data_IF_172073751424
#
_entry.id   IF_172073751424
#
_cell.length_a   1.000
_cell.length_b   1.000
_cell.length_c   1.000
_cell.angle_alpha   90.00
_cell.angle_beta   90.00
_cell.angle_gamma   90.00
#
_symmetry.space_group_name_H-M   'P 1'
#
loop_
_entity.id
_entity.type
_entity.pdbx_description
1 polymer ?
#
# COMPACT_ATOMS: atom_id res chain seq x y z
N UNK A 1 -66.73 41.50 -4.18
CA UNK A 1 -66.49 40.97 -5.18
C UNK A 1 -65.21 42.14 -6.15
N UNK A 2 -64.04 41.51 -5.98
CA UNK A 2 -63.84 40.27 -6.74
C UNK A 2 -62.26 39.39 -6.50
N UNK A 3 -61.85 38.79 -6.19
CA UNK A 3 -61.11 37.64 -6.73
C UNK A 3 -59.13 37.57 -6.70
N UNK A 4 -58.97 37.09 -6.38
CA UNK A 4 -57.30 36.49 -6.21
C UNK A 4 -57.19 36.36 -7.96
N UNK A 5 -56.06 36.00 -8.63
CA UNK A 5 -55.18 35.33 -8.64
C UNK A 5 -53.64 35.42 -8.19
N UNK A 6 -53.31 34.39 -7.55
CA UNK A 6 -51.38 34.21 -7.63
C UNK A 6 -50.97 33.62 -8.61
N UNK A 7 -50.01 34.10 -9.74
CA UNK A 7 -49.20 33.50 -10.93
C UNK A 7 -48.04 32.94 -10.27
N UNK A 8 -48.94 31.06 -9.78
CA UNK A 8 -47.94 30.16 -10.29
C UNK A 8 -46.66 30.18 -11.39
N UNK A 9 -45.77 29.68 -11.35
CA UNK A 9 -44.58 29.85 -12.71
C UNK A 9 -45.00 28.42 -13.06
N UNK A 10 -45.72 27.92 -14.18
CA UNK A 10 -45.55 26.69 -15.00
C UNK A 10 -44.61 26.28 -14.84
N UNK A 11 -44.53 25.05 -14.33
CA UNK A 11 -43.07 23.66 -14.66
C UNK A 11 -42.99 23.38 -16.33
N UNK A 12 -42.30 24.41 -17.16
CA UNK A 12 -42.77 24.15 -18.24
C UNK A 12 -41.72 22.49 -18.25
N UNK A 13 -42.56 21.75 -18.99
CA UNK A 13 -41.80 20.00 -19.41
C UNK A 13 -40.54 20.23 -20.55
N UNK A 14 -39.78 19.30 -19.89
CA UNK A 14 -38.20 19.71 -20.42
C UNK A 14 -38.79 19.32 -21.93
N UNK A 15 -38.24 19.85 -22.80
CA UNK A 15 -38.73 19.56 -24.14
C UNK A 15 -38.36 18.41 -25.20
N UNK A 16 -38.39 17.54 -26.11
CA UNK A 16 -37.94 16.39 -26.34
C UNK A 16 -35.92 15.94 -26.86
N UNK A 17 -35.83 17.75 -27.01
CA UNK A 17 -34.53 17.92 -27.03
C UNK A 17 -33.94 17.48 -25.79
N UNK A 18 -34.04 18.37 -24.94
CA UNK A 18 -33.70 17.96 -23.31
C UNK A 18 -33.55 17.18 -23.01
N UNK A 19 -34.71 15.83 -23.32
CA UNK A 19 -35.03 14.50 -22.69
C UNK A 19 -33.85 13.92 -23.34
N UNK A 20 -33.72 14.04 -24.56
CA UNK A 20 -32.40 13.01 -25.39
C UNK A 20 -31.54 13.54 -25.29
N UNK A 21 -30.83 14.45 -24.90
CA UNK A 21 -29.26 14.94 -24.02
C UNK A 21 -29.24 14.57 -22.95
N UNK A 22 -30.30 14.54 -21.58
CA UNK A 22 -30.43 13.97 -20.64
C UNK A 22 -29.83 12.85 -20.62
N UNK A 23 -31.21 11.66 -21.77
CA UNK A 23 -30.67 10.22 -22.07
C UNK A 23 -29.25 9.93 -22.43
N UNK A 24 -28.94 10.74 -23.13
CA UNK A 24 -27.00 10.41 -23.78
C UNK A 24 -26.41 10.76 -22.72
N UNK A 25 -26.67 12.11 -21.79
CA UNK A 25 -25.61 11.75 -20.75
C UNK A 25 -25.82 10.98 -19.39
N UNK A 26 -26.63 10.38 -19.52
CA UNK A 26 -27.11 9.27 -18.46
C UNK A 26 -26.12 7.90 -19.13
N UNK A 27 -26.35 7.47 -20.42
CA UNK A 27 -25.96 6.79 -20.68
C UNK A 27 -24.19 6.96 -20.90
N UNK A 28 -23.81 7.94 -21.15
CA UNK A 28 -22.18 8.09 -20.67
C UNK A 28 -21.26 7.85 -19.49
N UNK A 29 -22.21 8.18 -18.40
CA UNK A 29 -22.35 7.94 -17.42
C UNK A 29 -22.31 6.86 -17.09
N UNK A 30 -23.34 5.77 -17.06
CA UNK A 30 -23.42 4.56 -17.00
C UNK A 30 -21.91 3.20 -17.57
N UNK A 31 -21.77 4.21 -18.88
CA UNK A 31 -20.40 3.26 -19.65
C UNK A 31 -19.29 3.88 -18.68
N UNK A 32 -19.49 5.09 -18.28
CA UNK A 32 -17.84 5.48 -17.25
C UNK A 32 -18.11 4.65 -15.97
N UNK A 33 -19.30 4.07 -15.33
CA UNK A 33 -19.40 2.98 -13.90
C UNK A 33 -19.04 2.07 -14.75
N UNK A 34 -19.17 1.78 -15.72
CA UNK A 34 -19.62 0.09 -15.62
C UNK A 34 -18.16 -0.11 -16.04
N UNK A 35 -17.12 0.78 -17.11
CA UNK A 35 -15.73 0.45 -17.13
C UNK A 35 -15.31 0.46 -15.54
N UNK A 36 -15.55 1.17 -14.87
CA UNK A 36 -15.02 1.75 -13.64
C UNK A 36 -15.13 0.37 -12.68
N UNK A 37 -16.15 -0.21 -12.63
CA UNK A 37 -16.48 -1.92 -12.19
C UNK A 37 -15.50 -3.02 -12.79
N UNK A 38 -14.63 -2.78 -13.59
CA UNK A 38 -14.32 -3.65 -14.50
C UNK A 38 -12.17 -3.95 -13.48
N UNK A 39 -12.37 -3.11 -12.66
CA UNK A 39 -10.53 -2.93 -12.06
C UNK A 39 -10.93 -3.33 -10.46
N UNK A 40 -11.67 -4.87 -10.30
CA UNK A 40 -11.48 -5.82 -9.46
C UNK A 40 -11.22 -7.13 -9.55
N UNK A 41 -10.81 -7.74 -10.08
CA UNK A 41 -10.94 -9.63 -9.88
C UNK A 41 -11.16 -10.11 -8.77
N UNK A 42 -12.29 -10.36 -8.40
CA UNK A 42 -12.60 -11.00 -7.41
C UNK A 42 -12.38 -12.58 -7.92
N UNK A 43 -10.90 -12.97 -7.45
CA UNK A 43 -9.95 -14.52 -7.55
C UNK A 43 -11.45 -15.65 -7.20
N UNK A 44 -12.03 -15.97 -8.48
CA UNK A 44 -12.42 -17.37 -8.27
C UNK A 44 -11.29 -18.49 -8.84
N UNK A 45 -11.67 -19.64 -7.89
CA UNK A 45 -10.69 -20.56 -8.37
C UNK A 45 -11.29 -21.38 -9.98
N UNK A 46 -10.31 -20.99 -10.71
CA UNK A 46 -10.61 -21.52 -12.14
C UNK A 46 -9.98 -23.34 -12.39
N UNK A 47 -10.81 -24.04 -12.67
CA UNK A 47 -10.46 -25.60 -12.92
C UNK A 47 -9.85 -25.95 -14.06
N UNK A 48 -9.82 -24.95 -14.98
CA UNK A 48 -8.95 -24.82 -16.82
C UNK A 48 -7.80 -24.39 -16.12
N UNK A 49 -6.81 -25.34 -17.06
CA UNK A 49 -5.39 -25.14 -16.70
C UNK A 49 -5.20 -23.77 -18.06
N UNK A 50 -5.86 -23.27 -19.05
CA UNK A 50 -5.47 -21.93 -19.66
C UNK A 50 -6.05 -21.02 -18.55
N UNK A 51 -6.45 -20.76 -17.82
CA UNK A 51 -7.50 -20.27 -17.50
C UNK A 51 -6.49 -19.97 -16.38
N UNK A 52 -5.74 -20.70 -15.71
CA UNK A 52 -4.47 -20.95 -14.81
C UNK A 52 -3.46 -20.11 -15.50
N UNK A 53 -3.05 -20.38 -16.25
CA UNK A 53 -1.52 -19.92 -17.23
C UNK A 53 -2.09 -18.34 -17.17
N UNK A 54 -3.30 -17.55 -17.75
CA UNK A 54 -3.46 -16.31 -18.10
C UNK A 54 -3.97 -15.53 -16.92
N UNK A 55 -3.79 -16.45 -15.65
CA UNK A 55 -3.75 -15.60 -14.23
C UNK A 55 -2.66 -15.31 -13.70
N UNK A 56 -2.03 -16.65 -13.98
CA UNK A 56 -0.38 -16.80 -13.85
C UNK A 56 0.31 -14.99 -14.43
N UNK A 57 -0.18 -15.27 -15.88
CA UNK A 57 0.68 -14.63 -16.90
C UNK A 57 0.00 -13.14 -16.20
N UNK A 58 -1.09 -12.32 -15.78
CA UNK A 58 -1.46 -11.50 -14.96
C UNK A 58 -0.74 -11.24 -13.59
N UNK A 59 -1.22 -11.74 -12.71
CA UNK A 59 0.23 -11.96 -11.81
C UNK A 59 1.42 -11.37 -12.42
N UNK A 60 2.35 -12.53 -13.64
CA UNK A 60 3.89 -11.78 -13.60
C UNK A 60 3.61 -10.77 -14.37
N UNK A 61 2.80 -10.47 -15.05
CA UNK A 61 2.71 -8.85 -15.85
C UNK A 61 2.32 -7.64 -14.68
N UNK A 62 1.43 -7.77 -13.41
CA UNK A 62 1.13 -6.84 -12.41
C UNK A 62 2.85 -6.92 -12.04
N UNK A 63 3.03 -8.03 -11.23
CA UNK A 63 4.31 -7.78 -10.71
C UNK A 63 5.83 -7.00 -11.61
N UNK A 64 5.38 -7.33 -13.02
CA UNK A 64 6.48 -6.74 -13.96
C UNK A 64 6.25 -4.77 -13.97
N UNK A 65 5.39 -4.69 -13.90
CA UNK A 65 4.22 -3.11 -13.72
C UNK A 65 4.92 -2.88 -12.43
N UNK A 66 4.92 -3.34 -11.14
CA UNK A 66 5.15 -2.74 -10.18
C UNK A 66 6.49 -2.51 -10.19
N UNK A 67 7.28 -3.17 -10.20
CA UNK A 67 8.67 -3.30 -10.55
C UNK A 67 9.38 -2.39 -11.32
N UNK A 68 8.59 -1.76 -12.30
CA UNK A 68 8.46 -1.02 -13.12
C UNK A 68 8.21 0.37 -12.77
N UNK A 69 7.21 0.38 -11.72
CA UNK A 69 6.90 1.46 -11.48
C UNK A 69 7.67 2.05 -10.01
N UNK A 70 7.79 0.58 -9.07
CA UNK A 70 8.62 1.08 -8.11
C UNK A 70 9.77 1.55 -8.79
N UNK A 71 10.82 1.29 -9.84
CA UNK A 71 12.06 0.95 -10.82
C UNK A 71 12.28 2.92 -10.95
N UNK A 72 11.10 3.19 -11.26
CA UNK A 72 10.58 4.71 -11.53
C UNK A 72 10.66 5.72 -10.50
N UNK A 73 10.93 5.31 -9.50
CA UNK A 73 11.86 5.98 -8.05
C UNK A 73 12.88 5.26 -7.95
N UNK A 74 13.31 4.47 -8.11
CA UNK A 74 14.66 4.19 -7.99
C UNK A 74 16.03 4.87 -8.49
N UNK A 75 15.12 5.77 -9.23
CA UNK A 75 16.41 7.23 -9.91
C UNK A 75 17.21 7.41 -8.63
N UNK A 76 16.04 7.82 -7.61
CA UNK A 76 16.49 8.50 -6.53
C UNK A 76 16.68 7.47 -5.31
N UNK A 77 17.43 6.27 -5.66
CA UNK A 77 17.52 4.99 -4.40
C UNK A 77 18.91 5.41 -4.26
N UNK A 78 18.94 6.27 -3.14
CA UNK A 78 20.82 6.73 -2.06
C UNK A 78 21.19 4.97 -1.08
N UNK A 79 21.59 4.21 -1.60
CA UNK A 79 21.82 3.01 -0.91
C UNK A 79 22.29 3.86 0.85
N UNK A 80 21.47 3.05 1.61
CA UNK A 80 22.19 3.55 3.23
C UNK A 80 22.82 2.54 3.39
N UNK A 81 24.03 3.21 3.87
CA UNK A 81 25.43 2.36 4.56
C UNK A 81 25.14 2.30 5.98
N UNK A 82 25.51 1.31 6.42
CA UNK A 82 26.15 0.99 7.97
C UNK A 82 26.39 1.77 8.99
N UNK A 83 27.22 2.66 8.50
CA UNK A 83 27.56 3.75 9.48
C UNK A 83 27.14 4.66 9.78
N UNK A 84 26.17 5.35 8.46
CA UNK A 84 25.09 6.26 8.84
C UNK A 84 23.88 5.66 9.64
N UNK A 85 23.81 4.56 9.73
CA UNK A 85 22.54 4.15 11.16
C UNK A 85 23.12 4.70 12.39
N UNK A 86 22.87 6.09 12.84
CA UNK A 86 23.60 5.94 14.21
C UNK A 86 22.77 5.50 15.16
N UNK A 87 22.94 5.06 16.38
CA UNK A 87 22.36 4.28 17.39
C UNK A 87 22.09 5.71 18.42
N UNK A 88 20.87 5.83 19.28
CA UNK A 88 20.98 6.60 20.06
C UNK A 88 21.28 5.94 21.60
N UNK A 89 20.97 6.53 22.94
CA UNK A 89 21.32 6.14 24.14
C UNK A 89 20.25 4.95 24.47
N UNK A 90 19.14 4.58 23.78
CA UNK A 90 17.92 3.85 23.93
C UNK A 90 18.22 2.73 23.10
N UNK A 91 18.72 3.01 21.52
CA UNK A 91 18.75 1.62 20.95
C UNK A 91 20.19 1.50 20.65
N UNK A 92 21.48 1.47 20.88
CA UNK A 92 22.56 0.95 21.58
C UNK A 92 23.04 -0.26 21.65
N UNK A 93 23.29 -1.38 21.10
CA UNK A 93 23.55 -2.41 20.90
C UNK A 93 24.59 -2.62 22.70
N UNK A 94 24.71 -3.78 23.23
CA UNK A 94 24.81 -4.07 24.54
C UNK A 94 25.80 -5.23 24.42
N UNK A 95 27.33 -4.85 24.81
CA UNK A 95 27.91 -5.94 24.90
C UNK A 95 27.06 -7.31 24.83
N UNK A 96 26.37 -7.76 25.80
CA UNK A 96 25.93 -9.15 26.04
C UNK A 96 25.08 -9.61 25.10
N UNK A 97 24.43 -8.09 24.06
CA UNK A 97 23.61 -8.42 23.19
C UNK A 97 24.78 -9.14 21.81
N UNK A 98 25.81 -8.39 22.09
CA UNK A 98 26.69 -8.92 20.66
C UNK A 98 27.09 -10.48 20.58
N UNK A 99 27.04 -10.70 21.93
CA UNK A 99 28.11 -11.74 22.61
C UNK A 99 26.74 -13.02 21.77
N UNK A 100 25.29 -12.82 21.55
CA UNK A 100 24.23 -13.94 21.16
C UNK A 100 24.62 -13.90 19.76
N UNK A 101 24.40 -15.99 20.07
CA UNK A 101 24.58 -16.81 18.87
C UNK A 101 23.81 -16.18 17.39
N UNK A 102 22.79 -15.36 17.99
CA UNK A 102 21.55 -15.10 16.86
C UNK A 102 21.75 -13.64 16.10
N UNK A 103 22.96 -12.56 17.10
CA UNK A 103 22.83 -11.59 16.92
C UNK A 103 23.18 -11.40 15.17
N UNK A 104 22.69 -9.77 15.12
CA UNK A 104 22.55 -9.61 13.80
C UNK A 104 22.94 -8.43 13.61
N UNK A 105 24.23 -7.78 12.50
CA UNK A 105 24.93 -6.58 12.49
C UNK A 105 23.89 -5.38 11.48
N UNK A 106 24.57 -4.83 11.23
CA UNK A 106 23.20 -3.20 11.04
C UNK A 106 23.06 -4.22 9.56
N UNK A 107 23.93 -4.34 8.95
CA UNK A 107 24.07 -4.04 7.56
C UNK A 107 23.07 -5.54 7.60
N UNK A 108 23.27 -7.04 8.02
CA UNK A 108 22.30 -7.60 7.97
C UNK A 108 20.61 -7.36 7.96
N UNK A 109 20.74 -6.84 8.99
CA UNK A 109 19.77 -6.19 9.54
C UNK A 109 18.36 -5.50 8.23
N UNK A 110 19.03 -4.51 7.64
CA UNK A 110 19.06 -3.73 6.13
C UNK A 110 19.04 -4.57 5.65
N UNK A 111 19.77 -5.16 4.62
CA UNK A 111 19.57 -6.52 3.91
C UNK A 111 18.07 -7.01 3.54
N UNK A 112 17.56 -7.44 4.89
CA UNK A 112 16.49 -7.77 5.07
C UNK A 112 15.35 -6.93 4.90
N UNK A 113 15.32 -6.06 5.89
CA UNK A 113 14.21 -4.73 6.04
C UNK A 113 13.89 -3.85 4.64
N UNK A 114 15.07 -3.88 3.86
CA UNK A 114 15.09 -3.00 2.86
C UNK A 114 14.60 -4.07 1.66
N UNK A 115 13.72 -4.82 1.71
CA UNK A 115 12.72 -5.37 0.83
C UNK A 115 10.96 -4.97 0.78
N UNK A 116 11.07 -4.24 2.53
CA UNK A 116 10.12 -4.24 2.79
C UNK A 116 9.35 -2.36 2.47
N UNK A 117 8.02 -2.54 2.33
CA UNK A 117 6.83 -1.35 1.86
C UNK A 117 6.72 -0.47 2.82
N UNK A 118 6.60 0.85 2.65
CA UNK A 118 6.77 1.83 3.92
C UNK A 118 5.32 1.46 4.36
N UNK A 119 4.21 1.21 3.85
CA UNK A 119 2.70 0.47 5.10
C UNK A 119 3.19 -0.81 5.60
N UNK A 120 4.03 -1.37 5.53
CA UNK A 120 4.60 -2.44 6.32
C UNK A 120 5.69 -1.87 7.24
N UNK A 121 6.70 -1.78 6.87
CA UNK A 121 7.24 -0.96 8.04
C UNK A 121 6.92 -0.42 9.15
N UNK A 122 5.79 0.37 8.72
CA UNK A 122 5.21 0.97 9.61
C UNK A 122 4.23 0.53 10.26
N UNK A 123 3.63 -0.95 10.00
CA UNK A 123 2.96 -1.27 10.96
C UNK A 123 3.59 -2.52 12.11
N UNK A 124 5.17 -2.90 11.45
CA UNK A 124 6.01 -3.26 12.38
C UNK A 124 5.97 -3.06 13.99
N UNK A 125 6.28 -3.71 14.53
CA UNK A 125 6.44 -3.60 16.38
C UNK A 125 7.08 -4.51 16.64
N UNK A 126 7.95 -3.95 17.35
CA UNK A 126 9.21 -5.03 18.21
C UNK A 126 8.63 -5.55 19.66
N UNK A 127 9.08 -6.80 20.31
CA UNK A 127 8.50 -7.26 21.44
C UNK A 127 7.95 -6.45 22.12
N UNK A 128 8.73 -4.52 22.76
CA UNK A 128 8.43 -3.48 23.65
C UNK A 128 7.21 -2.99 22.76
N UNK A 129 6.72 -2.93 21.63
CA UNK A 129 5.69 -2.71 20.98
C UNK A 129 5.79 -1.11 20.39
N UNK A 130 7.32 -1.17 20.09
CA UNK A 130 7.79 -0.06 19.66
C UNK A 130 7.95 -0.09 18.11
N UNK A 131 7.47 0.72 17.50
CA UNK A 131 7.54 0.85 15.76
C UNK A 131 8.63 1.82 15.10
N UNK A 132 8.67 1.61 14.01
CA UNK A 132 9.48 2.56 13.36
C UNK A 132 9.13 3.78 13.15
N UNK A 133 9.90 5.41 13.22
CA UNK A 133 10.07 6.33 12.90
C UNK A 133 10.74 7.02 11.94
N UNK A 134 9.82 7.92 11.12
CA UNK A 134 10.24 8.43 10.01
C UNK A 134 9.28 9.16 8.65
N UNK A 135 9.61 9.57 8.50
CA UNK A 135 8.62 10.77 7.15
C UNK A 135 8.65 10.22 6.27
N UNK A 136 9.84 9.66 5.47
CA UNK A 136 10.50 8.94 4.58
C UNK A 136 11.06 7.33 4.71
N UNK A 137 10.64 7.09 3.96
CA UNK A 137 11.35 5.80 3.88
C UNK A 137 12.88 4.99 4.50
N UNK A 138 14.02 5.96 4.13
CA UNK A 138 15.07 6.34 4.74
C UNK A 138 15.51 5.91 6.12
N UNK A 139 14.42 7.35 6.58
CA UNK A 139 14.46 7.34 8.29
C UNK A 139 13.52 6.05 8.40
N UNK A 140 12.58 5.57 7.82
CA UNK A 140 11.71 4.44 8.43
C UNK A 140 12.71 2.65 8.57
N UNK A 141 13.71 2.47 7.34
CA UNK A 141 14.11 1.73 7.94
C UNK A 141 15.44 2.27 8.45
N UNK A 142 16.60 3.24 8.52
CA UNK A 142 17.40 3.32 9.79
C UNK A 142 17.10 3.45 11.26
N UNK A 143 15.53 3.64 11.26
CA UNK A 143 14.56 3.52 12.55
C UNK A 143 14.51 1.92 12.93
N UNK A 144 13.89 1.54 11.99
CA UNK A 144 13.31 -0.11 12.17
C UNK A 144 14.79 -0.78 12.23
N UNK A 145 16.06 -0.66 11.99
CA UNK A 145 16.74 -1.63 11.94
C UNK A 145 17.42 -1.70 13.29
N UNK A 146 17.09 -0.57 14.30
CA UNK A 146 17.78 -0.27 15.81
C UNK A 146 16.36 -0.60 16.65
N UNK A 147 15.44 -1.45 16.43
CA UNK A 147 14.41 -1.75 17.17
C UNK A 147 14.73 -3.43 17.01
N UNK A 148 15.90 -3.87 16.57
CA UNK A 148 15.85 -5.35 16.54
C UNK A 148 17.00 -5.77 16.45
N UNK A 149 17.90 -6.90 17.20
CA UNK A 149 19.17 -7.24 16.99
C UNK A 149 19.50 -8.24 16.66
N UNK A 150 18.78 -9.34 16.91
CA UNK A 150 18.73 -10.41 16.92
C UNK A 150 18.01 -11.29 15.78
N UNK A 151 18.24 -12.13 15.11
CA UNK A 151 17.19 -13.05 14.48
C UNK A 151 15.82 -13.56 14.69
N UNK A 152 15.93 -13.92 15.97
CA UNK A 152 14.81 -14.11 16.62
C UNK A 152 13.68 -13.08 16.59
N UNK A 153 14.31 -11.66 17.48
CA UNK A 153 13.41 -10.55 17.06
C UNK A 153 12.92 -10.08 16.07
N UNK A 154 13.95 -9.89 14.97
CA UNK A 154 13.77 -9.69 13.46
C UNK A 154 12.63 -10.04 12.64
N UNK A 155 12.13 -11.87 13.58
CA UNK A 155 11.27 -12.49 12.87
C UNK A 155 9.99 -11.86 13.57
N UNK A 156 9.77 -12.30 14.44
CA UNK A 156 9.18 -11.46 15.49
C UNK A 156 8.82 -10.24 14.82
N UNK A 157 9.40 -8.99 14.83
CA UNK A 157 9.46 -8.02 14.26
C UNK A 157 8.36 -7.51 12.92
N UNK A 158 8.68 -8.61 11.76
CA UNK A 158 8.48 -8.90 10.19
C UNK A 158 6.92 -9.66 10.97
N UNK A 159 6.76 -10.25 11.66
CA UNK A 159 5.33 -10.98 11.65
C UNK A 159 4.02 -10.20 12.03
N UNK A 160 4.48 -9.40 13.22
CA UNK A 160 3.51 -8.58 13.88
C UNK A 160 3.11 -7.55 12.69
N UNK A 161 3.40 -7.41 11.26
CA UNK A 161 3.06 -6.85 10.28
C UNK A 161 1.78 -7.50 9.77
N UNK A 162 1.79 -8.62 9.49
CA UNK A 162 1.54 -9.89 8.74
C UNK A 162 -0.36 -9.12 9.58
N UNK A 163 -1.22 -9.41 8.87
CA UNK A 163 -2.77 -9.12 9.41
C UNK A 163 -2.53 -10.32 10.10
N UNK A 164 -3.81 -10.40 11.33
CA UNK A 164 -4.22 -11.46 12.00
C UNK A 164 -5.15 -12.10 11.22
N UNK A 165 -4.73 -13.54 10.97
CA UNK A 165 -5.65 -14.46 10.26
C UNK A 165 -7.13 -14.60 10.60
N UNK A 166 -7.85 -13.63 10.23
CA UNK A 166 -9.56 -13.85 10.65
C UNK A 166 -10.29 -14.99 10.03
#
# INVERSE_FOLDING_TARGET
MSQDVSATPAQAAPTPDMMTMMMQMMQQQTQLMQQMQQEKPLWKPTKNPQDLEAGLNALRNDYKRERMTMKKGEEDYDPIEEDEIKSTASTRTLQAEMEQDDFLPKSQRLYVLEFFTVPALRSMRNWKGRVPMGSNRRELLMSAILLVKTKSELMDFILSSCPDEI
#
